data_IF_921358221480
#
_entry.id   IF_921358221480
#
_cell.length_a   1.000
_cell.length_b   1.000
_cell.length_c   1.000
_cell.angle_alpha   90.00
_cell.angle_beta   90.00
_cell.angle_gamma   90.00
#
_symmetry.space_group_name_H-M   'P 1'
#
loop_
_entity.id
_entity.type
_entity.pdbx_description
1 polymer ?
#
# COMPACT_ATOMS: atom_id res chain seq x y z
N UNK A 1 -8.87 34.27 -12.52
CA UNK A 1 -8.06 32.49 -12.45
C UNK A 1 -8.64 32.30 -13.89
N UNK A 2 -7.26 31.28 -14.29
CA UNK A 2 -6.77 30.73 -15.19
C UNK A 2 -7.59 29.28 -15.34
N UNK A 3 -7.91 28.81 -16.20
CA UNK A 3 -8.06 26.79 -16.34
C UNK A 3 -6.90 26.49 -15.65
N UNK A 4 -5.78 26.70 -16.63
CA UNK A 4 -4.47 26.25 -16.43
C UNK A 4 -4.05 25.94 -14.54
N UNK A 5 -4.37 27.18 -13.99
CA UNK A 5 -3.75 27.22 -12.86
C UNK A 5 -4.65 26.45 -11.98
N UNK A 6 -5.66 26.16 -12.57
CA UNK A 6 -6.79 24.98 -11.47
C UNK A 6 -6.30 24.12 -11.69
N UNK A 7 -6.40 23.62 -13.10
CA UNK A 7 -5.42 21.87 -14.04
C UNK A 7 -4.45 21.69 -12.63
N UNK A 8 -3.24 22.46 -12.60
CA UNK A 8 -2.24 22.17 -11.47
C UNK A 8 -2.83 22.21 -10.18
N UNK A 9 -3.36 22.60 -9.52
CA UNK A 9 -4.06 22.63 -8.36
C UNK A 9 -4.70 21.74 -7.82
N UNK A 10 -5.63 21.25 -8.68
CA UNK A 10 -6.51 19.64 -8.78
C UNK A 10 -5.69 18.62 -8.53
N UNK A 11 -4.39 18.71 -10.03
CA UNK A 11 -3.43 17.71 -10.02
C UNK A 11 -2.39 17.21 -8.72
N UNK A 12 -1.93 18.47 -8.33
CA UNK A 12 -1.35 18.63 -6.59
C UNK A 12 -2.04 18.23 -5.69
N UNK A 13 -3.63 18.10 -5.70
CA UNK A 13 -3.95 18.26 -4.54
C UNK A 13 -4.41 16.36 -5.18
N UNK A 14 -4.11 16.01 -6.29
CA UNK A 14 -5.14 14.11 -6.37
C UNK A 14 -3.34 13.77 -5.76
N UNK A 15 -2.62 14.18 -6.50
CA UNK A 15 -1.32 14.15 -5.87
C UNK A 15 -1.13 13.72 -4.31
N UNK A 16 -1.58 14.48 -3.26
CA UNK A 16 -1.46 14.52 -1.95
C UNK A 16 -3.17 13.54 -1.43
N UNK A 17 -4.05 13.65 -2.44
CA UNK A 17 -5.10 12.45 -1.96
C UNK A 17 -4.59 11.36 -2.23
N UNK A 18 -3.91 10.96 -3.22
CA UNK A 18 -3.01 9.72 -3.24
C UNK A 18 -2.01 9.45 -2.00
N UNK A 19 -1.34 10.69 -1.78
CA UNK A 19 -0.41 10.26 -0.91
C UNK A 19 -0.95 9.94 0.82
N UNK A 20 -1.95 10.31 0.91
CA UNK A 20 -3.20 10.48 1.97
C UNK A 20 -4.22 8.67 2.06
N UNK A 21 -3.93 7.85 0.69
CA UNK A 21 -4.75 6.80 0.46
C UNK A 21 -6.51 7.48 0.33
N UNK A 22 -6.50 8.51 -0.18
CA UNK A 22 -8.00 9.05 -0.29
C UNK A 22 -8.33 9.03 -1.47
N UNK A 23 -8.91 7.71 -1.64
CA UNK A 23 -9.37 7.36 -3.30
C UNK A 23 -10.46 8.24 -4.06
N UNK A 24 -11.38 8.16 -3.15
CA UNK A 24 -12.77 9.19 -3.67
C UNK A 24 -12.04 10.70 -3.42
N UNK A 25 -11.47 11.19 -3.03
CA UNK A 25 -11.18 12.97 -2.82
C UNK A 25 -10.11 12.70 -4.42
N UNK A 26 -9.14 11.56 -4.44
CA UNK A 26 -8.10 11.69 -5.90
C UNK A 26 -9.15 11.32 -7.02
N UNK A 27 -9.90 10.56 -7.34
CA UNK A 27 -11.17 10.36 -8.32
C UNK A 27 -11.82 11.50 -8.36
N UNK A 28 -12.33 12.07 -7.76
CA UNK A 28 -13.14 13.65 -7.52
C UNK A 28 -12.32 14.35 -8.21
N UNK A 29 -10.81 14.42 -7.62
CA UNK A 29 -9.82 15.85 -8.20
C UNK A 29 -9.94 15.17 -9.80
N UNK A 30 -9.32 13.98 -10.00
CA UNK A 30 -9.30 13.92 -11.57
C UNK A 30 -10.69 13.98 -12.48
N UNK A 31 -11.71 13.69 -11.86
CA UNK A 31 -13.49 13.83 -13.02
C UNK A 31 -13.42 15.24 -12.93
N UNK A 32 -13.07 16.64 -11.80
CA UNK A 32 -13.07 17.52 -11.48
C UNK A 32 -11.84 18.50 -12.83
N UNK A 33 -10.55 17.67 -12.92
CA UNK A 33 -10.23 18.28 -13.98
C UNK A 33 -10.70 17.99 -15.22
N UNK A 34 -10.95 16.70 -15.67
CA UNK A 34 -11.62 16.16 -17.27
C UNK A 34 -12.82 17.15 -17.39
N UNK A 35 -13.85 17.56 -16.36
CA UNK A 35 -14.61 18.52 -16.52
C UNK A 35 -14.52 19.61 -17.16
N UNK A 36 -13.24 20.03 -16.28
CA UNK A 36 -12.72 21.66 -16.94
C UNK A 36 -11.97 21.02 -18.47
N UNK A 37 -11.09 20.01 -18.69
CA UNK A 37 -10.36 19.96 -19.73
C UNK A 37 -11.13 18.19 -19.85
N UNK A 38 -12.04 18.15 -21.01
CA UNK A 38 -12.22 16.15 -20.82
C UNK A 38 -10.94 15.58 -22.07
N UNK A 39 -10.23 16.46 -22.79
CA UNK A 39 -9.44 16.12 -23.87
C UNK A 39 -7.54 15.94 -22.67
N UNK A 40 -7.61 16.22 -21.60
CA UNK A 40 -6.28 16.63 -20.61
C UNK A 40 -5.66 15.24 -20.53
N UNK A 41 -4.55 15.15 -21.40
CA UNK A 41 -3.90 13.40 -21.47
C UNK A 41 -3.37 13.57 -19.75
N UNK A 42 -3.08 14.40 -18.95
CA UNK A 42 -2.41 14.27 -17.20
C UNK A 42 -3.37 13.48 -16.86
N UNK A 43 -4.70 14.41 -16.64
CA UNK A 43 -6.25 13.84 -15.82
C UNK A 43 -6.04 11.70 -16.15
N UNK A 44 -6.37 11.34 -17.21
CA UNK A 44 -6.18 10.00 -18.06
C UNK A 44 -4.98 9.50 -17.35
N UNK A 45 -4.05 9.94 -17.42
CA UNK A 45 -3.04 9.39 -17.53
C UNK A 45 -2.72 9.22 -15.62
N UNK A 46 -2.80 9.66 -15.18
CA UNK A 46 -2.89 9.56 -13.91
C UNK A 46 -3.88 8.71 -12.98
N UNK A 47 -5.40 8.68 -13.50
CA UNK A 47 -6.16 7.66 -13.66
C UNK A 47 -5.72 6.46 -14.08
N UNK A 48 -5.05 6.08 -15.07
CA UNK A 48 -4.88 4.58 -15.59
C UNK A 48 -3.55 4.31 -14.49
N UNK A 49 -2.75 5.08 -14.67
CA UNK A 49 -1.46 4.71 -13.81
C UNK A 49 -1.96 4.59 -12.37
N UNK A 50 -2.60 4.67 -11.41
CA UNK A 50 -2.92 4.75 -10.25
C UNK A 50 -3.69 3.06 -10.50
N UNK A 51 -4.85 3.09 -11.11
CA UNK A 51 -5.85 1.75 -11.56
C UNK A 51 -5.02 0.87 -11.64
N UNK A 52 -3.85 0.91 -12.49
CA UNK A 52 -2.87 0.47 -12.89
C UNK A 52 -2.22 -0.36 -11.34
N UNK A 53 -1.86 0.46 -10.70
CA UNK A 53 -0.66 0.46 -9.60
C UNK A 53 -1.59 -0.44 -8.62
N UNK A 54 -2.94 -0.03 -8.59
CA UNK A 54 -3.81 -0.51 -7.50
C UNK A 54 -4.07 -1.75 -7.86
N UNK A 55 -4.26 -1.71 -9.20
CA UNK A 55 -4.41 -3.65 -8.98
C UNK A 55 -3.47 -4.34 -8.56
N UNK A 56 -2.30 -3.79 -9.47
CA UNK A 56 -0.75 -4.85 -8.91
C UNK A 56 -0.87 -5.05 -7.44
N UNK A 57 -0.95 -3.73 -6.77
CA UNK A 57 -0.87 -3.86 -5.56
C UNK A 57 -1.53 -5.05 -5.13
N UNK A 58 -3.10 -5.26 -5.62
CA UNK A 58 -3.86 -6.30 -5.12
C UNK A 58 -3.70 -8.12 -5.34
N UNK A 59 -2.88 -7.87 -6.47
CA UNK A 59 -2.12 -8.82 -7.08
C UNK A 59 -1.55 -9.89 -5.99
N UNK A 60 -0.28 -8.55 -5.81
CA UNK A 60 0.74 -8.50 -4.96
C UNK A 60 0.41 -9.18 -3.40
N UNK A 61 -0.60 -8.71 -3.03
CA UNK A 61 -1.28 -8.64 -1.68
C UNK A 61 -1.73 -10.15 -1.28
N UNK A 62 -2.81 -10.48 -2.27
CA UNK A 62 -3.64 -12.28 -2.74
C UNK A 62 -2.71 -13.32 -2.89
N UNK A 63 -0.57 -12.69 -3.44
CA UNK A 63 -0.04 -14.02 -3.81
C UNK A 63 0.89 -14.14 -2.18
N UNK A 64 1.07 -12.73 -1.67
CA UNK A 64 1.74 -13.04 -0.54
C UNK A 64 0.73 -13.55 0.59
N UNK A 65 -0.36 -13.06 0.82
CA UNK A 65 -1.18 -14.02 1.56
C UNK A 65 -1.20 -15.62 1.46
N UNK A 66 -1.15 -16.02 -0.20
CA UNK A 66 -0.69 -17.65 -0.67
C UNK A 66 0.47 -17.95 0.24
N UNK A 67 1.92 -17.18 -0.23
CA UNK A 67 2.89 -17.21 0.26
C UNK A 67 3.03 -17.30 1.84
N UNK A 68 2.47 -16.42 2.68
CA UNK A 68 2.01 -16.61 4.33
C UNK A 68 1.57 -17.92 4.69
N UNK A 69 0.43 -18.25 4.14
CA UNK A 69 -0.14 -19.75 4.33
C UNK A 69 1.01 -20.86 3.67
N UNK A 70 1.93 -20.79 3.13
CA UNK A 70 2.68 -22.14 2.68
C UNK A 70 4.39 -21.42 3.78
N UNK A 71 3.80 -20.89 4.59
CA UNK A 71 5.41 -19.99 5.60
C UNK A 71 6.19 -20.18 4.40
N UNK A 72 6.12 -19.79 3.79
CA UNK A 72 7.40 -19.33 2.66
C UNK A 72 7.82 -17.70 2.84
N UNK A 73 7.89 -16.89 3.92
CA UNK A 73 8.79 -15.86 4.87
C UNK A 73 9.16 -14.98 3.47
N UNK A 74 10.50 -15.99 2.97
CA UNK A 74 11.40 -14.92 1.93
C UNK A 74 10.64 -14.64 0.99
N UNK A 75 9.69 -15.01 0.12
CA UNK A 75 8.83 -15.10 -0.66
C UNK A 75 7.97 -13.83 -0.06
N UNK A 76 6.81 -14.04 1.25
CA UNK A 76 6.09 -12.44 1.68
C UNK A 76 7.40 -11.34 1.46
N UNK A 77 7.97 -11.68 1.80
CA UNK A 77 9.01 -10.55 2.20
C UNK A 77 9.34 -9.50 0.88
N UNK A 78 9.60 -10.40 -0.16
CA UNK A 78 10.19 -10.00 -1.38
C UNK A 78 8.77 -9.47 -1.82
N UNK A 79 7.67 -10.03 -1.74
CA UNK A 79 6.21 -9.52 -2.34
C UNK A 79 5.82 -8.33 -1.65
N UNK A 80 6.06 -8.13 -0.24
CA UNK A 80 5.96 -6.81 0.39
C UNK A 80 6.91 -5.63 0.07
N UNK A 81 7.87 -6.24 -0.44
CA UNK A 81 9.20 -4.94 -1.09
C UNK A 81 8.42 -4.04 -1.93
N UNK A 82 7.86 -5.08 -2.81
CA UNK A 82 6.95 -5.14 -4.46
C UNK A 82 6.12 -3.99 -4.11
N UNK A 83 4.87 -4.08 -3.38
CA UNK A 83 4.32 -3.31 -3.11
C UNK A 83 4.70 -1.92 -2.03
N UNK A 84 5.68 -2.01 -1.64
CA UNK A 84 5.82 -0.88 -1.02
C UNK A 84 6.70 -0.16 -1.96
N UNK A 85 7.44 -0.57 -2.78
CA UNK A 85 7.74 0.16 -4.07
C UNK A 85 6.69 1.02 -5.36
N UNK A 86 5.46 0.17 -5.13
CA UNK A 86 4.82 1.03 -5.59
C UNK A 86 3.78 1.92 -4.85
N UNK A 87 3.58 1.84 -3.57
CA UNK A 87 3.00 2.49 -2.45
C UNK A 87 3.64 2.35 -0.97
N UNK A 88 5.01 3.69 -1.15
CA UNK A 88 5.91 3.38 -0.01
C UNK A 88 5.58 3.40 1.62
N UNK A 89 4.09 3.54 1.69
CA UNK A 89 3.04 3.61 3.17
C UNK A 89 2.37 2.90 3.10
N UNK A 90 2.19 1.44 2.29
CA UNK A 90 0.92 0.85 1.68
C UNK A 90 0.67 -0.03 3.63
N UNK A 91 -0.31 -0.22 3.89
CA UNK A 91 -0.43 -1.06 5.35
C UNK A 91 -0.58 -2.54 5.09
N UNK A 92 -0.83 -2.80 4.41
CA UNK A 92 -0.50 -4.52 4.16
C UNK A 92 1.09 -4.81 3.42
N UNK A 93 1.31 -3.83 2.54
CA UNK A 93 2.73 -4.35 2.31
C UNK A 93 3.41 -3.96 3.76
N UNK A 94 3.35 -2.67 4.80
CA UNK A 94 4.13 -2.61 5.43
C UNK A 94 4.12 -3.97 6.71
N UNK A 95 2.63 -4.63 6.98
CA UNK A 95 2.47 -6.12 7.89
C UNK A 95 2.42 -7.21 7.40
N UNK A 96 2.91 -7.25 5.78
CA UNK A 96 3.20 -8.20 5.52
C UNK A 96 4.94 -8.61 5.41
N UNK A 97 5.58 -7.10 5.24
CA UNK A 97 6.87 -6.98 5.78
C UNK A 97 7.41 -7.38 7.25
N UNK A 98 6.57 -6.67 7.80
CA UNK A 98 6.67 -6.93 9.63
C UNK A 98 6.29 -8.95 9.49
N UNK A 99 5.78 -9.66 9.44
CA UNK A 99 5.09 -10.76 9.09
C UNK A 99 6.39 -11.57 8.75
N UNK A 100 6.51 -11.52 7.84
CA UNK A 100 7.79 -11.78 6.98
C UNK A 100 9.14 -11.68 7.56
N UNK A 101 9.24 -10.55 8.63
CA UNK A 101 10.09 -11.12 9.64
C UNK A 101 10.39 -11.57 10.61
N UNK A 102 8.90 -11.56 11.38
CA UNK A 102 8.76 -12.20 12.22
C UNK A 102 8.85 -13.96 12.08
N UNK A 103 8.34 -14.26 10.77
CA UNK A 103 8.41 -15.84 10.21
C UNK A 103 10.05 -16.38 9.50
N UNK A 104 10.94 -15.44 9.13
CA UNK A 104 12.33 -15.78 9.01
C UNK A 104 12.89 -15.53 10.31
N UNK A 105 12.45 -15.85 11.36
CA UNK A 105 13.01 -15.77 12.83
C UNK A 105 14.43 -14.71 12.69
N UNK A 106 14.47 -13.72 12.57
CA UNK A 106 15.47 -12.59 13.08
C UNK A 106 17.17 -13.21 13.36
N UNK A 107 17.36 -13.40 12.02
CA UNK A 107 18.97 -13.72 12.36
C UNK A 107 19.98 -12.24 11.67
N UNK A 108 19.03 -11.15 11.84
CA UNK A 108 20.02 -9.74 11.66
C UNK A 108 19.32 -8.61 11.24
N UNK A 109 19.14 -7.67 12.52
CA UNK A 109 19.05 -6.52 12.60
C UNK A 109 17.80 -5.77 13.02
N UNK A 110 18.30 -4.82 13.70
CA UNK A 110 18.27 -3.86 15.35
C UNK A 110 17.01 -3.58 15.49
N UNK A 111 16.79 -3.66 16.39
CA UNK A 111 16.10 -3.17 18.13
C UNK A 111 15.42 -2.06 18.20
N UNK A 112 14.32 -1.63 16.80
CA UNK A 112 13.66 -0.47 16.85
C UNK A 112 12.15 -1.04 16.13
N UNK A 113 11.18 -2.15 16.10
CA UNK A 113 10.25 -2.36 15.65
C UNK A 113 9.37 -2.29 16.57
N UNK A 114 9.48 -3.07 17.93
CA UNK A 114 8.71 -3.65 18.81
C UNK A 114 7.72 -1.89 19.41
N UNK A 115 8.17 -1.14 19.14
CA UNK A 115 7.25 0.48 19.47
C UNK A 115 6.31 0.13 18.71
N UNK A 116 6.43 -0.20 17.40
CA UNK A 116 4.91 -0.01 16.27
C UNK A 116 3.91 -1.23 15.94
N UNK A 117 4.45 -2.40 16.55
CA UNK A 117 3.74 -3.70 16.16
C UNK A 117 2.66 -4.05 17.45
N UNK A 118 3.02 -3.08 18.97
CA UNK A 118 1.92 -3.67 20.11
C UNK A 118 1.00 -2.73 19.99
N UNK A 119 1.26 -1.28 19.10
CA UNK A 119 -0.68 -0.72 18.99
C UNK A 119 -1.93 -1.10 18.46
N UNK A 120 -1.63 -2.52 17.32
CA UNK A 120 -2.59 -2.94 16.78
C UNK A 120 -2.69 -4.56 16.78
N UNK A 121 -2.47 -5.45 17.55
CA UNK A 121 -2.93 -6.40 18.04
C UNK A 121 -4.36 -6.87 18.76
N UNK A 122 -5.48 -7.34 18.37
CA UNK A 122 -6.16 -8.08 19.16
C UNK A 122 -6.17 -9.30 19.18
N UNK A 123 -5.52 -10.03 20.46
CA UNK A 123 -4.88 -11.19 20.95
C UNK A 123 -5.88 -12.34 19.64
N UNK A 124 -4.59 -13.11 18.89
CA UNK A 124 -4.70 -14.60 18.50
C UNK A 124 -4.46 -15.55 20.21
N UNK A 125 -5.53 -16.36 20.27
CA UNK A 125 -5.11 -17.03 21.45
C UNK A 125 -4.13 -18.13 21.56
N UNK A 126 -3.20 -18.44 22.13
CA UNK A 126 -2.40 -19.57 21.67
C UNK A 126 -2.84 -20.45 21.89
N UNK A 127 -2.57 -21.46 20.96
CA UNK A 127 -3.43 -22.57 21.20
C UNK A 127 -2.31 -23.37 21.70
N UNK A 128 -1.96 -23.82 22.91
CA UNK A 128 -1.83 -25.13 23.78
C UNK A 128 0.09 -25.59 22.79
N UNK A 129 1.02 -25.47 23.39
CA UNK A 129 1.80 -26.50 23.60
C UNK A 129 1.60 -26.52 25.11
N UNK A 130 1.73 -27.80 25.61
CA UNK A 130 1.58 -28.83 26.86
C UNK A 130 2.22 -29.64 26.81
N UNK A 131 3.12 -30.05 27.49
CA UNK A 131 3.42 -31.39 27.23
C UNK A 131 2.62 -32.69 28.65
N UNK A 132 2.80 -33.98 27.91
CA UNK A 132 2.52 -34.61 28.25
C UNK A 132 2.43 -36.40 27.51
#
# INVERSE_FOLDING_TARGET
>A
MNGETLIQDFSDAAEQAYARRDWQSMSGLVDEILEIDPGNPNAKFLLTMFEQNWRQIQRLIIDAQQAVNHLNWQTVLRLAQNILALDPVDLNGLALRAAAYRGLGDQDQPTNWLSTAQRFLPIIPAVGVFAG
#
